data_IF_316817405132
#
_entry.id   IF_316817405132
#
_cell.length_a   1.000
_cell.length_b   1.000
_cell.length_c   1.000
_cell.angle_alpha   90.00
_cell.angle_beta   90.00
_cell.angle_gamma   90.00
#
_symmetry.space_group_name_H-M   'P 1'
#
loop_
_entity.id
_entity.type
_entity.pdbx_description
1 polymer ?
#
# COMPACT_ATOMS: atom_id res chain seq x y z
N UNK A 1 -41.43 -64.12 21.76
CA UNK A 1 -41.34 -64.56 19.89
C UNK A 1 -40.51 -63.94 19.17
N UNK A 2 -39.63 -64.83 19.22
CA UNK A 2 -38.11 -64.65 17.58
C UNK A 2 -39.05 -64.92 16.40
N UNK A 3 -38.78 -64.33 15.26
CA UNK A 3 -37.15 -64.10 15.14
C UNK A 3 -36.43 -62.65 13.90
N UNK A 4 -35.56 -62.55 13.53
CA UNK A 4 -34.38 -63.50 13.30
C UNK A 4 -34.04 -63.07 12.26
N UNK A 5 -32.83 -62.80 11.34
CA UNK A 5 -32.18 -62.52 10.54
C UNK A 5 -31.05 -61.82 10.52
N UNK A 6 -29.71 -61.95 11.04
CA UNK A 6 -28.35 -62.97 9.85
C UNK A 6 -28.75 -62.48 8.64
N UNK A 7 -27.66 -62.19 7.67
CA UNK A 7 -26.29 -62.71 8.19
C UNK A 7 -24.96 -62.14 7.57
N UNK A 8 -23.61 -62.58 7.88
CA UNK A 8 -22.31 -62.98 6.89
C UNK A 8 -22.24 -61.76 6.24
N UNK A 9 -21.06 -61.51 6.24
CA UNK A 9 -19.27 -62.64 5.79
C UNK A 9 -18.35 -61.28 6.21
N UNK A 10 -17.52 -62.10 7.14
CA UNK A 10 -16.08 -62.97 7.33
C UNK A 10 -15.26 -62.69 6.36
N UNK A 11 -14.25 -62.18 6.10
CA UNK A 11 -12.56 -62.74 5.81
C UNK A 11 -11.93 -61.68 6.16
N UNK A 12 -10.75 -62.85 6.33
CA UNK A 12 -9.33 -62.47 7.25
C UNK A 12 -8.28 -61.69 6.13
N UNK A 13 -7.29 -61.86 7.00
CA UNK A 13 -5.62 -61.21 5.92
C UNK A 13 -5.12 -61.71 5.06
N UNK A 14 -5.28 -61.17 4.02
CA UNK A 14 -3.89 -62.13 2.69
C UNK A 14 -2.92 -61.76 2.33
N UNK A 15 -1.89 -62.41 3.04
CA UNK A 15 -0.49 -61.89 3.20
C UNK A 15 0.17 -61.92 1.63
N UNK A 16 0.97 -60.95 1.13
CA UNK A 16 1.82 -61.17 -0.19
C UNK A 16 2.98 -60.71 -0.13
N UNK A 17 4.06 -61.07 0.12
CA UNK A 17 5.17 -60.78 0.32
C UNK A 17 5.95 -60.45 -0.76
N UNK A 18 7.22 -59.82 -0.75
CA UNK A 18 8.31 -58.90 -0.87
C UNK A 18 8.45 -58.50 -2.31
N UNK A 19 8.86 -57.63 -2.43
CA UNK A 19 9.57 -56.73 -3.53
C UNK A 19 9.98 -55.11 -3.20
N UNK A 20 11.24 -55.55 -3.10
CA UNK A 20 12.87 -54.28 -2.89
C UNK A 20 12.11 -52.81 -3.68
N UNK A 21 12.14 -52.04 -3.14
CA UNK A 21 12.60 -50.67 -3.31
C UNK A 21 12.19 -49.77 -4.40
N UNK A 22 11.73 -48.53 -3.86
CA UNK A 22 11.67 -47.27 -4.74
C UNK A 22 9.87 -46.95 -4.73
N UNK A 23 9.44 -45.95 -3.59
CA UNK A 23 8.75 -45.07 -3.96
C UNK A 23 8.04 -43.97 -2.93
N UNK A 24 9.85 -43.52 -2.62
CA UNK A 24 9.96 -42.55 -1.61
C UNK A 24 9.27 -41.19 -2.46
N UNK A 25 7.99 -41.16 -3.24
CA UNK A 25 7.70 -40.15 -3.82
C UNK A 25 5.99 -39.70 -3.97
N UNK A 26 5.36 -39.39 -3.39
CA UNK A 26 3.71 -38.84 -3.29
C UNK A 26 3.69 -37.65 -2.70
N UNK A 27 4.05 -36.18 -3.76
CA UNK A 27 3.65 -35.22 -3.68
C UNK A 27 3.99 -34.18 -2.93
N UNK A 28 4.94 -33.45 -3.52
CA UNK A 28 5.42 -32.09 -2.86
C UNK A 28 5.09 -31.05 -3.60
N UNK A 29 3.45 -31.72 -3.73
CA UNK A 29 2.66 -30.04 -4.93
C UNK A 29 1.54 -29.56 -3.96
N UNK A 30 1.90 -29.24 -2.58
CA UNK A 30 0.32 -28.49 -2.53
C UNK A 30 1.08 -26.97 -1.74
N UNK A 31 2.05 -26.37 -2.07
CA UNK A 31 3.25 -25.14 -2.02
C UNK A 31 3.45 -24.18 -3.01
N UNK A 32 2.72 -24.75 -4.30
CA UNK A 32 3.22 -23.84 -5.62
C UNK A 32 2.04 -23.09 -5.94
N UNK A 33 0.72 -22.66 -5.34
CA UNK A 33 -0.04 -21.77 -5.50
C UNK A 33 -0.11 -20.63 -4.67
N UNK A 34 1.10 -20.33 -4.36
CA UNK A 34 0.88 -18.80 -3.59
C UNK A 34 1.12 -17.56 -4.56
N UNK A 35 -0.04 -16.85 -4.43
CA UNK A 35 0.34 -15.66 -4.78
C UNK A 35 1.23 -14.78 -4.88
N UNK A 36 1.93 -14.16 -6.06
CA UNK A 36 2.86 -12.89 -5.64
C UNK A 36 2.36 -12.15 -4.27
N UNK A 37 1.54 -11.38 -3.71
CA UNK A 37 0.94 -10.76 -3.10
C UNK A 37 0.97 -11.84 -2.05
N UNK A 38 0.50 -12.80 -1.59
CA UNK A 38 0.56 -13.59 -0.56
C UNK A 38 2.46 -13.87 -0.18
N UNK A 39 3.05 -13.97 -1.32
CA UNK A 39 4.79 -14.42 -0.95
C UNK A 39 5.14 -12.64 -0.15
N UNK A 40 4.86 -11.94 -1.10
CA UNK A 40 4.73 -9.94 -0.26
C UNK A 40 4.55 -9.84 1.44
N UNK A 41 3.59 -10.60 1.63
CA UNK A 41 2.97 -10.29 2.93
C UNK A 41 3.53 -10.72 3.43
N UNK A 42 4.20 -12.23 3.66
CA UNK A 42 4.84 -12.76 4.52
C UNK A 42 6.15 -12.34 4.34
N UNK A 43 6.95 -12.08 3.47
CA UNK A 43 7.97 -11.62 3.38
C UNK A 43 8.13 -9.99 4.22
N UNK A 44 6.62 -9.63 4.14
CA UNK A 44 6.79 -8.35 5.37
C UNK A 44 6.74 -8.54 6.75
N UNK A 45 5.58 -9.74 6.75
CA UNK A 45 5.45 -10.19 8.32
C UNK A 45 7.16 -11.32 8.76
N UNK A 46 7.68 -11.30 8.17
CA UNK A 46 9.07 -11.74 8.40
C UNK A 46 9.93 -10.73 8.77
N UNK A 47 10.20 -9.93 8.17
CA UNK A 47 11.18 -8.46 8.13
C UNK A 47 10.63 -7.82 9.38
N UNK A 48 8.91 -7.64 9.52
CA UNK A 48 8.95 -7.29 10.57
C UNK A 48 8.86 -7.80 12.24
N UNK A 49 9.26 -9.56 12.01
CA UNK A 49 9.37 -10.24 13.31
C UNK A 49 10.86 -10.54 13.55
N UNK A 50 11.45 -10.06 12.44
CA UNK A 50 13.06 -9.98 12.85
C UNK A 50 13.88 -8.49 13.33
N UNK A 51 12.89 -7.51 12.75
CA UNK A 51 13.04 -5.80 13.01
C UNK A 51 12.74 -5.64 14.50
N UNK A 52 11.08 -6.42 14.93
CA UNK A 52 11.46 -6.76 16.65
C UNK A 52 12.28 -7.50 17.31
N UNK A 53 12.56 -8.71 16.98
CA UNK A 53 13.79 -9.33 17.43
C UNK A 53 15.10 -8.45 17.56
N UNK A 54 15.10 -8.00 16.72
CA UNK A 54 16.49 -7.26 16.75
C UNK A 54 16.51 -6.01 17.81
N UNK A 55 15.35 -5.30 17.80
CA UNK A 55 15.01 -4.27 18.53
C UNK A 55 15.10 -4.95 19.79
N UNK A 56 14.63 -5.84 20.37
CA UNK A 56 14.85 -5.73 22.07
C UNK A 56 16.29 -7.00 21.80
N UNK A 57 16.72 -7.22 21.05
CA UNK A 57 18.47 -7.07 21.63
C UNK A 57 19.13 -6.41 21.72
N UNK A 58 18.68 -5.22 21.09
CA UNK A 58 20.05 -3.66 20.77
C UNK A 58 19.40 -3.09 22.34
N UNK A 59 19.11 -3.93 23.41
CA UNK A 59 18.77 -2.71 24.82
C UNK A 59 19.86 -3.44 25.79
N UNK A 60 20.75 -3.74 25.55
CA UNK A 60 22.18 -3.93 25.95
C UNK A 60 23.58 -3.68 25.01
N UNK A 61 23.92 -2.46 25.70
CA UNK A 61 24.82 -1.69 25.60
C UNK A 61 24.92 -0.65 24.44
N UNK A 62 25.20 0.50 24.45
CA UNK A 62 25.50 1.54 23.28
C UNK A 62 26.46 1.99 22.92
N UNK A 63 26.76 2.75 21.84
CA UNK A 63 27.95 2.68 21.13
C UNK A 63 27.21 3.26 19.47
N UNK A 64 27.32 4.35 19.24
CA UNK A 64 26.88 5.42 18.13
C UNK A 64 27.38 4.52 16.61
N UNK A 65 26.47 4.65 15.18
CA UNK A 65 27.34 4.55 14.12
C UNK A 65 25.92 4.95 13.19
N UNK A 66 26.64 5.89 12.61
CA UNK A 66 26.03 6.91 11.61
C UNK A 66 26.00 6.25 10.72
N UNK A 67 25.22 5.27 10.30
CA UNK A 67 24.57 4.44 9.28
C UNK A 67 23.43 5.31 8.36
N UNK A 68 23.95 6.57 7.35
CA UNK A 68 23.11 7.89 6.96
C UNK A 68 21.88 6.79 5.42
N UNK A 69 21.12 6.12 5.99
CA UNK A 69 20.30 5.78 4.95
C UNK A 69 19.74 6.95 4.09
N UNK A 70 19.65 7.18 3.49
CA UNK A 70 18.46 7.90 2.60
C UNK A 70 17.08 7.47 2.54
N UNK A 71 17.06 8.13 3.41
CA UNK A 71 14.92 8.44 3.72
C UNK A 71 14.76 9.10 2.97
N UNK A 72 14.10 8.30 1.78
CA UNK A 72 13.44 8.81 0.53
C UNK A 72 12.26 9.32 1.07
N UNK A 73 11.71 9.29 2.25
CA UNK A 73 10.72 9.29 3.00
C UNK A 73 11.00 10.50 3.94
N UNK A 74 11.24 11.99 2.94
CA UNK A 74 11.62 12.86 4.23
C UNK A 74 10.01 13.02 4.42
N UNK A 75 9.49 12.28 5.46
CA UNK A 75 8.56 13.04 6.16
C UNK A 75 7.97 14.19 5.85
N UNK A 76 7.08 14.08 4.98
CA UNK A 76 7.26 16.01 4.10
C UNK A 76 6.74 17.06 5.73
N UNK A 77 7.64 17.60 6.03
CA UNK A 77 7.43 18.48 6.71
C UNK A 77 5.79 19.06 7.01
N UNK A 78 5.46 18.83 7.95
CA UNK A 78 3.59 19.68 8.25
C UNK A 78 3.56 20.49 8.64
N UNK A 79 4.27 21.37 7.49
CA UNK A 79 4.14 22.69 7.53
C UNK A 79 2.67 23.27 7.99
N UNK A 80 3.32 23.93 9.07
CA UNK A 80 1.58 24.50 9.82
C UNK A 80 0.60 24.99 8.95
N UNK A 81 -0.36 24.54 8.54
CA UNK A 81 -1.39 25.19 7.70
C UNK A 81 -1.48 26.71 7.90
N UNK A 82 -1.59 27.35 6.55
CA UNK A 82 -1.88 29.13 6.49
C UNK A 82 -2.78 29.78 7.55
N UNK A 83 -3.92 28.87 8.28
CA UNK A 83 -4.69 29.96 8.84
C UNK A 83 -5.90 29.83 8.22
N UNK A 84 -5.49 30.37 6.85
CA UNK A 84 -6.60 30.87 5.90
C UNK A 84 -6.07 30.35 4.29
N UNK A 85 -7.18 29.87 3.84
CA UNK A 85 -7.10 29.65 2.16
C UNK A 85 -6.56 30.61 1.37
N UNK A 86 -5.90 30.47 0.55
CA UNK A 86 -5.11 31.72 -0.27
C UNK A 86 -6.18 32.29 -1.54
N UNK A 87 -7.33 31.13 -1.84
CA UNK A 87 -7.81 32.14 -2.92
C UNK A 87 -9.64 32.21 -2.29
N UNK A 88 -10.15 31.85 -1.82
CA UNK A 88 -11.60 32.45 -0.62
C UNK A 88 -11.10 32.97 0.49
N UNK A 89 -10.41 33.12 1.44
CA UNK A 89 -9.51 33.49 2.64
C UNK A 89 -10.31 32.48 4.05
N UNK A 90 -10.99 31.67 3.17
CA UNK A 90 -11.59 30.25 4.36
C UNK A 90 -10.94 30.07 5.37
N UNK A 91 -11.39 29.88 6.90
CA UNK A 91 -10.29 29.56 7.53
C UNK A 91 -10.41 28.46 8.06
N UNK A 92 -11.65 27.75 7.84
CA UNK A 92 -12.14 26.11 8.32
C UNK A 92 -12.44 25.34 7.30
N UNK A 93 -11.80 24.49 7.20
CA UNK A 93 -11.88 23.52 5.64
C UNK A 93 -11.11 22.13 6.72
N UNK A 94 -11.71 21.18 5.94
CA UNK A 94 -11.64 19.64 6.58
C UNK A 94 -10.27 19.22 5.90
N UNK A 95 -9.86 19.36 5.18
CA UNK A 95 -8.42 19.27 4.54
C UNK A 95 -7.83 20.63 3.88
N UNK A 96 -6.66 20.76 4.17
CA UNK A 96 -5.51 21.59 3.56
C UNK A 96 -4.67 21.00 2.30
N UNK A 97 -5.06 21.47 1.02
CA UNK A 97 -4.43 21.32 -0.30
C UNK A 97 -3.37 21.90 -0.29
N UNK A 98 -2.54 21.70 -1.36
CA UNK A 98 -1.27 22.57 -2.04
C UNK A 98 -1.91 23.17 -2.94
N UNK A 99 -1.60 24.68 -3.33
CA UNK A 99 -1.88 25.60 -4.20
C UNK A 99 -0.38 26.04 -4.99
N UNK A 100 -0.23 26.92 -5.97
CA UNK A 100 0.43 27.40 -6.36
C UNK A 100 1.63 27.81 -5.39
N UNK A 101 1.31 28.89 -4.57
CA UNK A 101 2.32 29.21 -3.41
C UNK A 101 2.97 28.26 -2.61
N UNK A 102 2.45 26.91 -2.68
CA UNK A 102 3.33 26.12 -1.81
C UNK A 102 2.47 25.15 -1.24
N UNK A 103 2.89 24.49 -0.39
CA UNK A 103 2.45 23.29 0.56
C UNK A 103 1.05 23.37 1.04
N UNK A 104 0.00 23.69 1.19
CA UNK A 104 -1.31 23.58 2.20
C UNK A 104 -1.53 24.47 2.50
N UNK A 105 -1.53 25.71 0.97
CA UNK A 105 -1.76 26.53 1.05
C UNK A 105 -3.77 27.13 0.87
N UNK A 106 -4.68 26.32 0.00
CA UNK A 106 -5.84 26.33 -0.22
C UNK A 106 -6.38 25.38 0.31
N UNK A 107 -7.69 25.45 0.62
CA UNK A 107 -8.92 24.93 1.13
C UNK A 107 -9.47 23.67 0.21
N UNK A 108 -10.43 22.68 0.17
CA UNK A 108 -9.99 21.26 -0.23
C UNK A 108 -11.36 21.72 -1.23
N UNK A 109 -12.10 22.52 -1.45
CA UNK A 109 -12.57 22.93 -2.98
C UNK A 109 -11.43 23.86 -3.90
N UNK A 110 -10.90 25.08 -3.34
CA UNK A 110 -9.53 25.49 -4.27
C UNK A 110 -8.97 24.62 -4.60
N UNK A 111 -8.33 23.77 -3.98
CA UNK A 111 -7.48 23.09 -4.15
C UNK A 111 -7.61 21.73 -5.23
N UNK A 112 -8.79 21.34 -5.05
CA UNK A 112 -9.13 20.47 -6.05
C UNK A 112 -9.46 20.84 -7.60
N UNK A 113 -9.91 22.19 -7.50
CA UNK A 113 -10.19 23.44 -8.65
C UNK A 113 -8.68 23.50 -9.11
N UNK A 114 -7.46 23.60 -8.41
CA UNK A 114 -5.89 23.68 -9.15
C UNK A 114 -5.64 22.67 -9.59
N UNK A 115 -5.99 21.97 -8.96
CA UNK A 115 -5.04 20.28 -9.04
C UNK A 115 -6.07 19.87 -10.67
N UNK A 116 -6.83 19.92 -10.98
CA UNK A 116 -8.09 19.96 -12.02
C UNK A 116 -7.45 20.72 -13.26
N UNK A 117 -6.63 22.40 -13.03
CA UNK A 117 -6.30 22.93 -13.60
C UNK A 117 -4.53 22.52 -14.29
N UNK A 118 -4.33 22.16 -12.86
CA UNK A 118 -3.06 21.58 -13.61
C UNK A 118 -2.97 20.71 -14.35
N UNK A 119 -3.77 19.38 -13.81
CA UNK A 119 -3.59 18.15 -14.88
C UNK A 119 -4.41 19.09 -16.04
N UNK A 120 -5.12 19.65 -16.14
CA UNK A 120 -5.66 20.17 -18.09
C UNK A 120 -4.41 20.42 -18.54
N UNK A 121 -3.52 21.76 -17.85
CA UNK A 121 -2.66 21.58 -18.34
C UNK A 121 -1.58 20.97 -18.50
N UNK A 122 -0.97 19.88 -17.81
CA UNK A 122 -0.09 18.96 -18.52
C UNK A 122 -0.44 17.94 -19.44
N UNK A 123 -1.83 18.06 -19.52
CA UNK A 123 -2.42 17.16 -20.97
C UNK A 123 -1.85 17.57 -21.81
N UNK A 124 -2.58 19.07 -21.99
CA UNK A 124 -2.46 19.65 -23.15
C UNK A 124 -0.69 19.85 -23.43
N UNK A 125 -0.07 19.88 -22.64
CA UNK A 125 1.47 19.73 -22.93
C UNK A 125 2.12 18.26 -23.51
N UNK A 126 1.40 17.29 -22.67
CA UNK A 126 1.42 15.80 -23.12
C UNK A 126 1.22 15.52 -24.69
N UNK A 127 0.36 16.67 -25.08
CA UNK A 127 -0.08 16.18 -26.36
C UNK A 127 0.03 17.39 -27.46
N UNK A 128 1.40 18.03 -27.01
CA UNK A 128 1.79 18.82 -27.76
C UNK A 128 1.36 20.23 -28.31
N UNK A 129 0.44 20.08 -27.72
CA UNK A 129 -0.69 21.56 -27.75
C UNK A 129 0.29 22.46 -26.90
N UNK A 130 0.17 23.62 -27.14
CA UNK A 130 0.79 24.71 -26.65
C UNK A 130 -0.34 25.53 -25.29
N UNK A 131 -0.45 25.47 -24.29
CA UNK A 131 -1.18 25.95 -23.68
C UNK A 131 -1.50 27.19 -23.55
N UNK A 132 -2.48 27.74 -23.81
CA UNK A 132 -2.15 29.52 -23.49
C UNK A 132 -2.22 29.91 -22.20
N UNK A 133 -2.20 29.15 -21.36
CA UNK A 133 -1.78 29.10 -19.75
C UNK A 133 -0.12 28.63 -19.31
N UNK A 134 0.65 29.28 -19.69
CA UNK A 134 1.92 28.33 -19.16
C UNK A 134 2.16 28.14 -17.59
N UNK A 135 1.40 29.36 -17.02
CA UNK A 135 1.42 28.99 -15.15
C UNK A 135 -0.45 29.17 -14.43
N UNK A 136 -0.20 28.52 -13.65
CA UNK A 136 -1.73 28.50 -13.13
C UNK A 136 -1.14 29.28 -11.85
N UNK A 137 -1.20 30.66 -12.01
CA UNK A 137 -1.44 31.54 -10.78
C UNK A 137 -2.23 31.97 -9.71
N UNK A 138 -1.69 32.49 -8.70
CA UNK A 138 -3.15 32.47 -7.59
C UNK A 138 -4.29 33.43 -8.29
N UNK A 139 -4.48 34.13 -9.04
CA UNK A 139 -5.32 35.14 -9.65
C UNK A 139 -5.79 34.63 -10.37
N UNK A 140 -5.35 33.48 -11.23
CA UNK A 140 -5.94 33.10 -12.32
C UNK A 140 -7.30 32.17 -11.36
N UNK A 141 -6.55 31.37 -10.46
CA UNK A 141 -6.87 30.56 -9.44
C UNK A 141 -8.54 30.97 -9.24
N UNK A 142 -8.36 32.64 -8.09
CA UNK A 142 -9.73 33.30 -7.74
C UNK A 142 -10.43 33.99 -8.98
N UNK A 143 -9.84 33.38 -9.90
CA UNK A 143 -11.03 34.18 -11.11
C UNK A 143 -12.10 32.76 -11.52
N UNK A 144 -10.99 31.51 -12.10
CA UNK A 144 -11.85 30.21 -12.44
C UNK A 144 -12.52 29.74 -11.33
N UNK A 145 -12.04 29.72 -9.96
CA UNK A 145 -12.98 29.61 -8.96
C UNK A 145 -13.93 29.94 -8.59
N UNK A 146 -14.31 31.08 -8.87
CA UNK A 146 -15.25 32.27 -8.75
C UNK A 146 -16.24 32.33 -9.90
N UNK A 147 -16.26 31.94 -11.28
CA UNK A 147 -16.79 31.18 -12.90
C UNK A 147 -17.07 29.94 -12.50
N UNK A 148 -17.07 28.99 -11.76
CA UNK A 148 -17.50 27.21 -11.17
C UNK A 148 -18.73 27.84 -10.18
#
# INVERSE_FOLDING_TARGET
MLPGSGSAAAQGPAQGQAGSSSAAQANANADQDRTMAEADMDLIRTKRALTTLAAAAALGSGGGGSGGGKNKYRKRSRATPPGKCHSCNIRETPEWRRGPDGARTLCNACGLHYAKLVRKRDKALANGETPSIQRIDMEMLRASARAA
#
